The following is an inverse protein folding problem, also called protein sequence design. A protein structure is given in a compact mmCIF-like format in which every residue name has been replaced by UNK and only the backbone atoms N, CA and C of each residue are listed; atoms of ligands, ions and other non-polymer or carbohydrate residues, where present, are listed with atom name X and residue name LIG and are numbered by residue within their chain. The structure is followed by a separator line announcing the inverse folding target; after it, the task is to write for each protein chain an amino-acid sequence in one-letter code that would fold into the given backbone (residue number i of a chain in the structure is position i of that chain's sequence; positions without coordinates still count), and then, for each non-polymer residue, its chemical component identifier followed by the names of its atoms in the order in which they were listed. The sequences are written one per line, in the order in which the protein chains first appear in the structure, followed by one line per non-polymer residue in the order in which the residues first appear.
data_IF_352845485460
#
_entry.id   IF_352845485460
#
_cell.length_a   1.000
_cell.length_b   1.000
_cell.length_c   1.000
_cell.angle_alpha   90.00
_cell.angle_beta   90.00
_cell.angle_gamma   90.00
#
_symmetry.space_group_name_H-M   'P 1'
#
loop_
_entity.id
_entity.type
_entity.pdbx_description
1 polymer ?
#
# COMPACT_ATOMS: atom_id res chain seq x y z
N UNK A 1 -11.20 -6.60 -11.00
CA UNK A 1 -10.70 -7.65 -11.49
C UNK A 1 -10.82 -8.55 -10.21
N UNK A 2 -12.20 -9.06 -9.74
CA UNK A 2 -12.21 -10.06 -8.71
C UNK A 2 -13.49 -11.42 -9.55
N UNK A 3 -12.62 -12.07 -10.01
CA UNK A 3 -14.03 -13.12 -10.85
C UNK A 3 -12.55 -14.03 -11.06
N UNK A 4 -12.49 -15.29 -10.33
CA UNK A 4 -11.35 -16.31 -10.63
C UNK A 4 -11.38 -17.46 -9.28
N UNK A 5 -12.54 -17.70 -7.87
CA UNK A 5 -12.85 -18.32 -7.57
C UNK A 5 -14.19 -19.04 -7.25
N UNK A 6 -14.59 -19.21 -8.29
CA UNK A 6 -15.98 -20.51 -8.32
C UNK A 6 -15.70 -21.50 -9.41
N UNK A 7 -15.13 -22.80 -9.01
CA UNK A 7 -15.45 -23.87 -9.69
C UNK A 7 -14.59 -24.81 -9.22
N UNK A 8 -14.71 -25.55 -8.38
CA UNK A 8 -15.12 -27.11 -8.32
C UNK A 8 -15.39 -27.58 -6.73
N UNK A 9 -16.86 -27.78 -7.15
CA UNK A 9 -17.72 -28.93 -6.08
C UNK A 9 -17.42 -30.36 -7.00
N UNK A 10 -16.60 -31.27 -6.48
CA UNK A 10 -16.11 -32.37 -7.47
C UNK A 10 -15.62 -33.58 -6.31
N UNK A 11 -16.54 -34.04 -5.38
CA UNK A 11 -16.62 -35.28 -4.40
C UNK A 11 -15.50 -36.27 -4.72
N UNK A 12 -14.98 -36.73 -3.65
CA UNK A 12 -15.00 -37.59 -3.14
C UNK A 12 -15.38 -38.51 -2.01
N UNK A 13 -16.76 -38.95 -1.77
CA UNK A 13 -17.45 -39.56 -0.69
C UNK A 13 -16.86 -40.63 -0.07
N UNK A 14 -15.89 -40.50 0.52
CA UNK A 14 -15.27 -41.94 1.37
C UNK A 14 -16.11 -42.35 2.03
N UNK A 15 -16.41 -43.61 1.57
CA UNK A 15 -17.67 -44.26 2.34
C UNK A 15 -17.16 -45.07 3.61
N UNK A 16 -18.19 -44.54 4.34
CA UNK A 16 -18.50 -44.74 5.96
C UNK A 16 -18.07 -46.31 5.85
N UNK A 17 -17.08 -47.01 6.28
CA UNK A 17 -16.62 -48.20 6.13
C UNK A 17 -17.09 -48.57 7.49
N UNK A 18 -18.06 -49.72 7.45
CA UNK A 18 -18.75 -50.67 8.69
C UNK A 18 -17.86 -50.84 9.91
N UNK A 19 -18.72 -50.54 10.67
CA UNK A 19 -18.10 -50.63 12.14
C UNK A 19 -18.41 -52.24 12.53
N UNK A 20 -17.22 -52.46 12.93
CA UNK A 20 -16.99 -53.95 13.61
C UNK A 20 -17.97 -54.28 14.47
N UNK A 21 -18.55 -55.36 13.83
CA UNK A 21 -19.69 -55.96 15.16
C UNK A 21 -18.99 -55.71 16.34
N UNK A 22 -19.70 -55.12 17.52
CA UNK A 22 -19.44 -55.66 19.09
C UNK A 22 -19.65 -57.45 19.30
N UNK A 23 -18.92 -57.52 19.35
CA UNK A 23 -18.36 -59.17 19.90
C UNK A 23 -18.95 -59.19 21.23
N UNK A 24 -20.05 -60.00 21.07
CA UNK A 24 -20.53 -60.13 22.64
C UNK A 24 -19.74 -60.38 23.58
N UNK A 25 -20.49 -60.25 24.91
CA UNK A 25 -19.66 -60.35 26.35
C UNK A 25 -19.37 -61.31 27.05
N UNK A 26 -18.25 -61.84 26.58
CA UNK A 26 -17.19 -62.88 26.77
C UNK A 26 -17.59 -63.24 28.69
N UNK A 27 -18.07 -64.27 28.89
CA UNK A 27 -18.34 -64.22 30.13
C UNK A 27 -17.69 -64.53 31.30
N UNK A 28 -17.10 -63.70 32.17
CA UNK A 28 -16.03 -63.53 32.89
C UNK A 28 -16.11 -64.59 33.86
N UNK A 29 -15.78 -66.06 33.26
CA UNK A 29 -15.22 -67.17 34.33
C UNK A 29 -13.97 -67.00 34.49
N UNK A 30 -13.47 -66.50 35.79
CA UNK A 30 -11.99 -66.37 36.29
C UNK A 30 -10.73 -67.11 35.08
N UNK A 31 -10.03 -66.80 34.41
CA UNK A 31 -9.41 -67.17 33.77
C UNK A 31 -7.79 -66.02 34.17
N UNK A 32 -7.00 -67.04 35.02
CA UNK A 32 -5.35 -67.15 34.80
C UNK A 32 -4.85 -66.65 33.23
N UNK A 33 -4.82 -65.41 32.60
CA UNK A 33 -4.69 -65.13 31.15
C UNK A 33 -3.16 -65.82 30.87
N UNK A 34 -3.29 -67.43 30.17
CA UNK A 34 -2.12 -68.05 29.65
C UNK A 34 -1.24 -67.30 29.03
N UNK A 35 0.07 -67.88 28.69
CA UNK A 35 0.77 -67.24 28.11
C UNK A 35 0.65 -66.90 26.94
N UNK A 36 -0.38 -67.96 25.82
CA UNK A 36 -0.75 -67.52 24.75
C UNK A 36 -1.77 -66.64 24.28
N UNK A 37 -2.74 -66.31 25.76
CA UNK A 37 -3.71 -65.15 25.71
C UNK A 37 -2.75 -63.63 25.67
N UNK A 38 -1.30 -63.77 26.72
CA UNK A 38 -1.00 -62.65 26.48
C UNK A 38 0.39 -62.54 25.68
N UNK A 39 0.47 -63.34 25.10
CA UNK A 39 1.41 -63.46 23.62
C UNK A 39 0.41 -62.52 22.66
N UNK A 40 -1.14 -63.05 22.46
CA UNK A 40 -2.24 -62.33 21.34
C UNK A 40 -2.31 -61.07 21.85
N UNK A 41 -2.47 -60.52 22.99
CA UNK A 41 -2.30 -59.25 23.69
C UNK A 41 -0.69 -58.09 23.53
N UNK A 42 -0.31 -58.72 23.32
CA UNK A 42 1.78 -58.29 22.92
C UNK A 42 1.35 -58.05 21.53
N UNK A 43 0.84 -58.97 20.75
CA UNK A 43 1.27 -58.75 19.39
C UNK A 43 0.28 -57.72 18.73
N UNK A 44 -1.31 -57.29 19.29
CA UNK A 44 -2.38 -56.29 19.04
C UNK A 44 -1.41 -55.03 19.55
N UNK A 45 -0.68 -54.91 20.70
CA UNK A 45 -0.12 -53.74 21.12
C UNK A 45 0.70 -53.38 20.59
N UNK A 46 1.70 -53.72 19.75
CA UNK A 46 2.93 -54.03 19.07
C UNK A 46 2.27 -53.11 17.60
N UNK A 47 1.58 -53.62 16.77
CA UNK A 47 1.03 -53.14 16.16
C UNK A 47 0.10 -51.64 16.19
N UNK A 48 -0.43 -51.47 17.37
CA UNK A 48 -0.66 -50.14 17.62
C UNK A 48 -0.04 -49.12 17.78
N UNK A 49 1.28 -49.49 18.38
CA UNK A 49 2.70 -49.20 18.62
C UNK A 49 2.68 -48.76 17.19
N UNK A 50 3.25 -49.04 16.71
CA UNK A 50 3.74 -49.26 15.29
C UNK A 50 3.05 -48.22 14.47
N UNK A 51 1.68 -48.24 14.36
CA UNK A 51 0.64 -47.37 14.22
C UNK A 51 0.74 -45.94 14.10
N UNK A 52 0.76 -46.01 15.47
CA UNK A 52 1.24 -44.55 16.10
C UNK A 52 2.48 -43.95 15.97
N UNK A 53 3.49 -45.07 16.02
CA UNK A 53 4.81 -44.13 15.69
C UNK A 53 4.81 -43.91 13.70
N UNK A 54 4.31 -44.61 12.77
CA UNK A 54 4.57 -43.60 11.70
C UNK A 54 3.33 -42.55 11.55
N UNK A 55 2.22 -42.15 12.72
CA UNK A 55 1.67 -40.72 12.85
C UNK A 55 2.59 -39.86 13.20
N UNK A 56 3.06 -40.25 14.59
CA UNK A 56 4.39 -39.67 15.11
C UNK A 56 5.02 -39.00 14.03
N UNK A 57 5.89 -39.89 13.36
CA UNK A 57 6.92 -39.58 11.86
C UNK A 57 6.10 -38.67 10.71
N UNK A 58 4.80 -39.04 10.65
CA UNK A 58 4.01 -37.97 9.45
C UNK A 58 3.72 -36.57 10.32
N UNK A 59 3.19 -36.35 11.29
CA UNK A 59 3.15 -35.14 11.87
C UNK A 59 4.40 -34.17 12.61
N UNK A 60 5.55 -35.10 12.54
CA UNK A 60 6.82 -34.50 12.35
C UNK A 60 7.74 -34.08 11.15
N UNK A 61 7.40 -34.77 10.16
CA UNK A 61 7.64 -34.37 8.69
C UNK A 61 6.96 -33.03 8.53
N UNK A 62 5.79 -32.65 8.45
CA UNK A 62 4.66 -32.03 8.63
C UNK A 62 5.41 -30.66 8.86
N UNK A 63 5.65 -30.61 10.61
CA UNK A 63 6.16 -29.64 11.41
C UNK A 63 6.90 -29.35 10.87
N UNK A 64 7.97 -29.74 10.66
CA UNK A 64 9.66 -30.05 9.89
C UNK A 64 9.12 -29.04 8.31
N UNK A 65 8.23 -29.31 7.51
CA UNK A 65 7.80 -28.39 6.80
C UNK A 65 7.19 -26.99 7.00
N UNK A 66 6.46 -27.02 7.60
CA UNK A 66 6.03 -25.82 8.21
C UNK A 66 7.02 -24.91 9.04
N UNK A 67 7.65 -25.16 9.87
CA UNK A 67 9.03 -24.54 10.92
C UNK A 67 9.71 -24.00 9.11
N UNK A 68 10.13 -24.65 8.36
CA UNK A 68 10.72 -24.08 7.31
C UNK A 68 9.77 -22.69 6.56
N UNK A 69 8.90 -23.25 6.00
CA UNK A 69 7.84 -21.83 5.45
C UNK A 69 7.57 -20.43 5.91
N UNK A 70 7.74 -20.99 7.61
CA UNK A 70 7.18 -19.55 8.64
C UNK A 70 8.89 -18.96 8.61
N UNK A 71 9.91 -19.65 8.37
CA UNK A 71 10.96 -19.12 8.37
C UNK A 71 11.36 -18.28 7.42
N UNK A 72 10.67 -18.60 5.99
CA UNK A 72 10.93 -18.22 4.44
C UNK A 72 10.20 -17.08 4.59
N UNK A 73 8.50 -16.97 5.38
CA UNK A 73 7.86 -15.82 5.43
C UNK A 73 8.38 -14.52 6.55
N UNK A 74 9.34 -15.17 7.04
CA UNK A 74 9.54 -14.00 7.96
C UNK A 74 10.55 -13.62 7.25
N UNK A 75 11.52 -13.95 6.25
CA UNK A 75 12.68 -13.51 5.72
C UNK A 75 12.01 -12.26 4.78
N UNK A 76 10.78 -12.61 4.24
CA UNK A 76 9.96 -12.05 3.31
C UNK A 76 9.32 -10.87 3.81
N UNK A 77 8.76 -10.98 5.01
CA UNK A 77 8.34 -9.51 6.00
C UNK A 77 9.15 -8.88 6.21
N UNK A 78 10.18 -9.43 6.55
CA UNK A 78 11.58 -8.35 6.78
C UNK A 78 11.66 -7.41 5.43
N UNK A 79 12.02 -7.87 4.54
CA UNK A 79 12.04 -7.51 2.96
C UNK A 79 10.91 -6.15 2.84
N UNK A 80 9.72 -6.61 2.84
CA UNK A 80 8.88 -6.27 2.69
C UNK A 80 8.81 -4.72 3.77
N UNK A 81 8.71 -5.06 4.93
CA UNK A 81 8.97 -4.07 6.35
C UNK A 81 9.79 -2.94 5.52
N UNK A 82 11.06 -3.44 5.14
CA UNK A 82 12.29 -2.24 4.74
C UNK A 82 12.18 -1.46 3.74
N UNK A 83 11.24 -1.97 2.76
CA UNK A 83 10.77 -1.29 1.87
C UNK A 83 10.26 -0.01 1.86
N UNK A 84 8.72 -0.57 2.51
CA UNK A 84 7.85 0.27 3.06
C UNK A 84 8.50 1.38 4.05
N UNK A 85 9.51 1.05 4.44
CA UNK A 85 10.20 2.41 5.61
C UNK A 85 11.10 3.11 4.62
N UNK A 86 10.92 2.85 3.36
CA UNK A 86 11.97 3.46 2.42
C UNK A 86 11.05 4.36 1.56
N UNK A 87 9.97 3.58 1.66
CA UNK A 87 8.94 4.52 0.38
C UNK A 87 8.19 6.04 1.35
N UNK A 88 8.26 5.10 2.92
CA UNK A 88 7.92 6.31 3.53
C UNK A 88 8.49 7.18 3.82
N UNK A 89 9.99 7.01 3.64
CA UNK A 89 10.92 8.44 4.09
C UNK A 89 11.34 9.14 3.10
N UNK A 90 10.61 8.78 1.43
CA UNK A 90 10.72 9.10 0.15
C UNK A 90 9.39 9.96 -0.16
N UNK A 91 8.55 9.39 0.85
CA UNK A 91 7.07 10.29 0.96
C UNK A 91 6.86 11.43 2.25
N UNK A 92 7.84 11.38 2.51
CA UNK A 92 8.57 12.15 3.63
C UNK A 92 8.86 13.51 3.16
N UNK A 93 9.91 12.95 2.26
CA UNK A 93 11.18 14.18 1.37
C UNK A 93 10.07 14.93 0.78
N UNK A 94 9.63 14.42 -0.06
CA UNK A 94 8.63 14.63 -1.66
C UNK A 94 7.36 15.42 -0.86
N UNK A 95 6.73 15.75 0.04
CA UNK A 95 6.22 15.95 1.00
C UNK A 95 6.90 17.66 1.77
N UNK A 96 8.03 17.20 2.25
CA UNK A 96 8.77 18.52 1.82
C UNK A 96 9.21 19.39 1.20
N UNK A 97 9.68 18.64 -0.12
CA UNK A 97 9.65 19.55 -1.10
C UNK A 97 8.12 20.40 -1.89
N UNK A 98 7.57 19.44 -2.05
CA UNK A 98 6.11 20.07 -1.94
C UNK A 98 5.87 21.66 -1.64
N UNK A 99 6.06 21.49 0.03
CA UNK A 99 6.08 22.28 0.77
C UNK A 99 6.71 23.88 0.58
N UNK A 100 8.39 23.35 0.77
CA UNK A 100 9.25 24.58 0.03
C UNK A 100 8.49 25.11 -1.35
N UNK A 101 8.52 24.08 -2.11
CA UNK A 101 7.78 24.65 -3.68
C UNK A 101 6.43 25.81 -3.46
N UNK A 102 5.55 25.39 -2.96
CA UNK A 102 4.72 26.20 -2.64
C UNK A 102 5.19 27.74 -1.85
N UNK A 103 5.73 27.53 -0.82
CA UNK A 103 6.39 28.84 -0.38
C UNK A 103 7.48 29.20 -1.01
N UNK A 104 7.99 29.09 -2.28
CA UNK A 104 8.55 29.87 -3.48
C UNK A 104 7.76 30.32 -4.27
N UNK A 105 6.48 29.38 -5.13
CA UNK A 105 5.01 30.19 -5.42
C UNK A 105 4.58 31.22 -4.89
N UNK A 106 4.36 31.18 -3.29
CA UNK A 106 3.93 32.89 -3.13
C UNK A 106 4.40 33.79 -2.75
N UNK A 107 5.96 33.54 -2.35
CA UNK A 107 6.88 34.19 -2.80
C UNK A 107 6.93 35.50 -4.42
N UNK A 108 6.96 34.39 -5.21
CA UNK A 108 6.78 34.94 -6.88
C UNK A 108 5.71 35.43 -7.02
N UNK A 109 4.67 34.91 -6.22
CA UNK A 109 3.14 35.35 -6.70
C UNK A 109 3.41 36.81 -5.78
N UNK A 110 3.49 37.05 -5.03
CA UNK A 110 3.89 38.27 -4.37
C UNK A 110 4.70 39.44 -4.89
N UNK A 111 6.16 38.74 -5.84
CA UNK A 111 6.73 39.53 -6.70
C UNK A 111 5.76 40.08 -7.41
N UNK A 112 5.37 39.44 -7.88
CA UNK A 112 4.72 40.04 -9.49
C UNK A 112 3.23 40.93 -9.21
N UNK A 113 3.13 40.93 -8.24
CA UNK A 113 1.73 41.66 -7.44
C UNK A 113 2.36 42.64 -7.40
N UNK A 114 3.52 43.29 -6.82
CA UNK A 114 4.38 44.73 -6.82
C UNK A 114 4.52 44.76 -8.35
N UNK A 115 4.97 44.93 -9.14
CA UNK A 115 5.11 44.52 -10.15
C UNK A 115 4.30 45.10 -10.96
N UNK A 116 3.11 44.32 -10.77
CA UNK A 116 1.74 45.04 -11.37
C UNK A 116 1.68 46.18 -11.00
N UNK A 117 1.81 46.56 -9.48
CA UNK A 117 1.24 48.01 -9.03
C UNK A 117 2.14 48.72 -9.62
N UNK A 118 3.59 48.69 -9.46
CA UNK A 118 4.47 49.46 -10.21
C UNK A 118 4.41 49.89 -11.33
N UNK A 119 3.31 48.80 -12.80
CA UNK A 119 3.55 49.14 -13.79
C UNK A 119 1.78 49.90 -13.93
N UNK A 120 1.24 49.60 -13.40
CA UNK A 120 0.10 50.82 -12.74
C UNK A 120 0.08 52.11 -12.30
N UNK A 121 0.91 52.19 -11.58
CA UNK A 121 1.62 53.95 -11.46
C UNK A 121 2.30 54.36 -12.05
N UNK A 122 3.11 53.73 -13.25
CA UNK A 122 4.00 54.41 -14.23
C UNK A 122 3.10 54.53 -15.49
N UNK A 123 1.62 53.72 -15.90
CA UNK A 123 0.97 53.79 -16.86
C UNK A 123 0.07 55.10 -16.37
N UNK A 124 -0.04 55.44 -15.34
CA UNK A 124 -0.93 57.02 -14.36
C UNK A 124 0.03 57.69 -14.77
N UNK A 125 1.11 57.82 -14.71
CA UNK A 125 2.26 58.96 -14.84
C UNK A 125 2.44 59.45 -16.01
N UNK A 126 2.96 58.18 -17.14
CA UNK A 126 3.03 57.91 -18.38
C UNK A 126 1.49 59.19 -18.77
N UNK A 127 -0.09 59.36 -18.91
CA UNK A 127 -1.33 59.06 -19.33
C UNK A 127 -1.48 60.73 -18.41
N UNK A 128 -0.48 61.03 -17.39
CA UNK A 128 -0.10 62.64 -16.91
C UNK A 128 0.59 63.28 -17.94
N UNK A 129 1.60 62.85 -18.47
CA UNK A 129 2.59 63.35 -19.50
C UNK A 129 2.16 63.22 -20.85
N UNK A 130 1.60 62.55 -21.28
CA UNK A 130 0.52 62.45 -22.60
C UNK A 130 -0.61 63.94 -22.57
N UNK A 131 -0.86 63.99 -21.80
CA UNK A 131 -2.25 65.19 -21.04
C UNK A 131 -1.13 66.37 -21.70
N UNK A 132 -0.32 66.99 -20.69
CA UNK A 132 0.93 67.81 -20.96
C UNK A 132 1.41 68.18 -21.88
N UNK A 133 1.39 66.88 -23.05
CA UNK A 133 2.09 67.28 -23.88
C UNK A 133 0.69 67.61 -24.95
N UNK A 134 -0.24 67.15 -25.20
CA UNK A 134 -1.21 67.64 -25.92
C UNK A 134 -1.49 69.01 -25.29
N UNK A 135 -1.48 69.71 -23.94
CA UNK A 135 -1.32 71.02 -23.53
C UNK A 135 -1.02 71.84 -24.37
N UNK A 136 0.82 71.59 -24.29
CA UNK A 136 1.54 72.07 -24.73
C UNK A 136 1.50 72.70 -26.46
N UNK A 137 1.31 71.47 -26.93
CA UNK A 137 1.61 71.18 -28.51
C UNK A 137 -0.03 72.04 -29.38
N UNK A 138 -0.82 72.45 -28.39
CA UNK A 138 -2.03 73.44 -28.71
C UNK A 138 -1.94 74.73 -28.37
N UNK A 139 -0.55 75.41 -27.51
CA UNK A 139 0.05 76.24 -27.22
C UNK A 139 0.62 76.30 -28.20
N UNK A 140 1.77 76.06 -28.68
CA UNK A 140 2.40 75.72 -29.78
C UNK A 140 1.97 76.36 -30.70
N UNK A 141 0.99 75.33 -31.48
CA UNK A 141 -0.12 75.63 -32.07
C UNK A 141 -0.60 77.07 -32.61
N UNK A 142 -1.05 77.53 -31.45
CA UNK A 142 -2.11 78.80 -31.13
C UNK A 142 -0.55 80.08 -31.53
N UNK A 143 0.15 79.62 -31.12
CA UNK A 143 1.58 80.46 -30.85
C UNK A 143 2.09 80.79 -32.64
N UNK A 144 2.20 79.73 -33.42
CA UNK A 144 2.37 79.75 -34.81
C UNK A 144 1.61 80.38 -35.58
N UNK A 145 0.16 79.92 -35.21
CA UNK A 145 -0.81 80.53 -36.31
C UNK A 145 -1.02 82.04 -35.79
N UNK A 146 -0.87 82.56 -34.69
CA UNK A 146 -0.62 84.18 -34.47
C UNK A 146 0.70 84.91 -35.12
N UNK A 147 1.11 84.24 -35.33
CA UNK A 147 2.49 84.58 -36.02
C UNK A 147 2.12 84.96 -37.64
N UNK A 148 1.61 83.84 -37.93
CA UNK A 148 1.52 83.24 -39.37
C UNK A 148 0.32 84.52 -39.94
N UNK A 149 -0.71 84.83 -38.95
CA UNK A 149 -1.71 86.02 -39.31
C UNK A 149 -1.19 87.48 -38.94
N UNK A 150 0.24 87.83 -37.95
CA UNK A 150 1.01 88.93 -37.82
C UNK A 150 1.16 89.13 -39.38
N UNK A 151 2.00 88.23 -39.82
CA UNK A 151 2.86 88.42 -41.22
C UNK A 151 2.34 88.54 -42.41
N UNK A 152 0.93 88.18 -42.30
CA UNK A 152 -0.38 88.27 -43.59
C UNK A 152 -0.49 89.79 -43.58
#
# INVERSE_FOLDING_TARGET
MFEKYKKDEGGEMTEERAQPEASEPVTNTGSEIGIGGLMGKRAKLEEAIDYVGLMIKNLKDKRTVLEKDIEKESVDIKNLKEKLQKVNEYIEEESRGIGELASKRKRVEGEADEVGNMINNLREKLSGVDRVIDDEGNIVKRIKDSKESSNS
#
